data_IF_762631163815
#
_entry.id   IF_762631163815
#
_cell.length_a   1.000
_cell.length_b   1.000
_cell.length_c   1.000
_cell.angle_alpha   90.00
_cell.angle_beta   90.00
_cell.angle_gamma   90.00
#
_symmetry.space_group_name_H-M   'P 1'
#
loop_
_entity.id
_entity.type
_entity.pdbx_description
1 polymer ?
#
# COMPACT_ATOMS: atom_id res chain seq x y z
N UNK A 1 14.83 11.47 9.66
CA UNK A 1 14.27 10.37 8.65
C UNK A 1 13.24 10.64 7.52
N UNK A 2 13.38 10.03 6.55
CA UNK A 2 12.58 9.94 5.31
C UNK A 2 11.13 8.93 5.64
N UNK A 3 10.39 9.25 5.06
CA UNK A 3 9.06 8.86 5.15
C UNK A 3 8.42 8.86 3.57
N UNK A 4 7.56 7.97 3.25
CA UNK A 4 7.09 7.80 2.20
C UNK A 4 5.96 7.41 2.28
N UNK A 5 4.91 8.37 1.84
CA UNK A 5 2.90 7.87 1.92
C UNK A 5 2.75 7.38 0.57
N UNK A 6 2.17 6.13 0.64
CA UNK A 6 1.59 5.39 -0.61
C UNK A 6 0.21 5.40 -0.10
N UNK A 7 -0.21 5.95 -1.78
CA UNK A 7 -1.99 6.00 -1.54
C UNK A 7 -2.22 4.85 -2.95
N UNK A 8 -3.44 3.98 -2.02
CA UNK A 8 -3.85 2.56 -2.76
C UNK A 8 -2.76 1.45 -2.41
N UNK A 9 -3.50 -0.03 -2.07
CA UNK A 9 -3.02 -0.92 -1.62
C UNK A 9 -3.32 -2.07 -2.71
N UNK A 10 -3.41 -1.67 -4.12
CA UNK A 10 -3.48 -2.42 -4.84
C UNK A 10 -1.93 -3.41 -4.85
N UNK A 11 -1.68 -4.42 -6.25
CA UNK A 11 -0.56 -4.81 -5.95
C UNK A 11 0.99 -3.86 -6.51
N UNK A 12 0.26 -2.54 -7.13
CA UNK A 12 1.60 -2.09 -7.54
C UNK A 12 1.92 -1.19 -5.66
N UNK A 13 0.87 -1.03 -5.35
CA UNK A 13 1.16 -0.10 -4.19
C UNK A 13 1.74 -0.62 -2.93
N UNK A 14 1.51 -2.29 -2.89
CA UNK A 14 2.07 -2.52 -1.87
C UNK A 14 3.75 -3.13 -2.57
N UNK A 15 4.12 -3.34 -3.58
CA UNK A 15 5.22 -3.76 -3.90
C UNK A 15 6.09 -2.49 -4.00
N UNK A 16 5.81 -1.25 -4.19
CA UNK A 16 5.95 -0.57 -3.80
C UNK A 16 6.89 -0.31 -2.45
N UNK A 17 5.29 -0.28 -1.52
CA UNK A 17 5.86 -0.36 -0.25
C UNK A 17 6.79 -1.47 0.62
N UNK A 18 7.22 -2.80 -0.03
CA UNK A 18 8.16 -3.62 0.45
C UNK A 18 9.36 -3.16 -0.43
N UNK A 19 9.94 -2.15 -1.23
CA UNK A 19 10.98 -2.10 -1.82
C UNK A 19 11.13 -0.63 -0.55
N UNK A 20 10.33 0.09 -0.24
CA UNK A 20 10.62 1.41 0.31
C UNK A 20 11.23 0.81 1.43
N UNK A 21 10.10 -0.01 2.49
CA UNK A 21 11.06 -0.78 3.39
C UNK A 21 12.04 -1.04 3.98
N UNK A 22 12.49 -2.34 2.71
CA UNK A 22 13.58 -3.16 2.76
C UNK A 22 15.12 -1.44 2.66
N UNK A 23 14.77 -0.66 2.06
CA UNK A 23 15.29 0.44 1.73
C UNK A 23 15.24 1.54 3.10
N UNK A 24 14.78 0.96 3.80
CA UNK A 24 14.65 1.45 5.34
C UNK A 24 14.24 3.35 5.19
N UNK A 25 12.85 3.23 4.73
CA UNK A 25 12.47 4.10 4.27
C UNK A 25 10.94 3.69 5.80
N UNK A 26 10.69 4.72 6.40
CA UNK A 26 9.22 4.72 6.27
C UNK A 26 8.02 4.80 5.78
N UNK A 27 7.34 3.77 5.78
CA UNK A 27 6.21 3.70 4.82
C UNK A 27 4.71 3.42 5.07
N UNK A 28 3.78 4.38 4.86
CA UNK A 28 2.83 4.37 5.58
C UNK A 28 1.62 4.16 4.25
N UNK A 29 0.83 3.26 4.01
CA UNK A 29 0.23 3.12 2.84
C UNK A 29 -1.56 3.49 3.14
N UNK A 30 -2.13 4.19 2.71
CA UNK A 30 -3.50 4.73 2.62
C UNK A 30 -4.20 3.67 1.62
N UNK A 31 -5.19 3.41 2.47
CA UNK A 31 -6.26 2.11 1.78
C UNK A 31 -7.48 2.50 1.78
N UNK A 32 -8.08 2.34 0.89
CA UNK A 32 -10.04 2.52 0.59
C UNK A 32 -10.53 1.37 1.05
N UNK A 33 -10.23 0.27 1.16
CA UNK A 33 -10.39 -0.70 1.28
C UNK A 33 -9.80 -1.51 0.04
N UNK A 34 -10.30 -3.14 -0.16
CA UNK A 34 -10.44 -3.71 -1.26
C UNK A 34 -10.05 -3.56 -2.49
N UNK A 35 -9.35 -3.34 -3.33
CA UNK A 35 -8.94 -2.92 -5.29
C UNK A 35 -9.40 -4.13 -6.16
N UNK A 36 -9.07 -3.82 -7.19
CA UNK A 36 -9.04 -4.67 -8.52
C UNK A 36 -9.11 -6.20 -7.94
N UNK A 37 -8.02 -6.58 -6.79
CA UNK A 37 -7.58 -8.03 -6.29
C UNK A 37 -8.85 -8.78 -6.05
N UNK A 38 -9.66 -7.98 -5.47
CA UNK A 38 -10.87 -8.40 -4.67
C UNK A 38 -12.23 -9.32 -6.20
N UNK A 39 -11.99 -8.25 -7.17
CA UNK A 39 -12.97 -9.11 -8.00
C UNK A 39 -12.15 -10.34 -8.38
N UNK A 40 -10.52 -10.43 -8.57
CA UNK A 40 -10.45 -11.98 -9.44
C UNK A 40 -10.49 -12.96 -8.67
N UNK A 41 -10.94 -14.32 -9.12
CA UNK A 41 -11.48 -15.14 -8.69
C UNK A 41 -10.10 -16.11 -8.83
N UNK A 42 -9.03 -15.92 -9.95
CA UNK A 42 -8.31 -16.75 -10.34
C UNK A 42 -7.28 -16.17 -10.54
N UNK A 43 -6.02 -15.95 -10.31
CA UNK A 43 -4.77 -15.65 -10.81
C UNK A 43 -3.85 -16.29 -11.21
N UNK A 44 -3.28 -16.74 -12.28
CA UNK A 44 -1.98 -17.79 -12.81
C UNK A 44 -0.96 -17.35 -13.33
N UNK A 45 -0.79 -15.61 -13.21
CA UNK A 45 -0.25 -15.39 -14.19
C UNK A 45 0.98 -14.24 -12.52
N UNK A 46 1.14 -14.61 -12.00
CA UNK A 46 1.73 -14.03 -10.28
C UNK A 46 2.88 -14.74 -10.51
N UNK A 47 4.08 -14.31 -10.54
CA UNK A 47 5.56 -14.80 -10.26
C UNK A 47 5.77 -15.50 -9.40
N UNK A 48 5.77 -16.80 -8.65
CA UNK A 48 6.21 -17.30 -7.38
C UNK A 48 5.16 -18.18 -7.04
N UNK A 49 3.66 -18.78 -7.48
CA UNK A 49 2.92 -18.99 -7.27
C UNK A 49 2.40 -20.64 -8.35
N UNK A 50 2.55 -21.27 -8.39
CA UNK A 50 3.05 -23.03 -9.07
C UNK A 50 1.68 -23.04 -9.01
N UNK A 51 0.40 -22.64 -8.34
CA UNK A 51 -0.83 -22.98 -8.56
C UNK A 51 -1.86 -21.36 -8.59
N UNK A 52 -2.74 -21.45 -9.02
CA UNK A 52 -3.72 -20.64 -9.46
C UNK A 52 -3.91 -20.00 -8.04
N UNK A 53 -3.74 -18.66 -7.43
CA UNK A 53 -4.49 -18.26 -6.39
C UNK A 53 -5.80 -17.02 -6.59
N UNK A 54 -6.47 -16.90 -5.41
CA UNK A 54 -7.93 -15.61 -5.97
C UNK A 54 -7.03 -14.77 -5.80
N UNK A 55 -7.54 -13.22 -6.16
CA UNK A 55 -7.19 -12.25 -6.11
C UNK A 55 -7.33 -11.76 -4.31
N UNK A 56 -8.72 -12.06 -3.56
CA UNK A 56 -8.27 -11.78 -2.24
C UNK A 56 -7.51 -12.42 -1.18
N UNK A 57 -6.94 -14.06 -1.47
CA UNK A 57 -5.94 -14.23 -0.98
C UNK A 57 -5.00 -13.48 -1.46
N UNK A 58 -4.53 -13.29 -2.66
CA UNK A 58 -3.21 -12.64 -3.21
C UNK A 58 -3.25 -11.49 -2.19
N UNK A 59 -4.40 -10.44 -2.47
CA UNK A 59 -4.47 -9.21 -1.65
C UNK A 59 -4.21 -9.74 0.16
N UNK A 60 -4.78 -10.63 0.26
CA UNK A 60 -4.17 -10.63 2.01
C UNK A 60 -3.23 -11.08 2.26
N UNK A 61 -2.19 -12.35 1.80
CA UNK A 61 -0.75 -12.24 2.06
C UNK A 61 -0.02 -11.80 1.24
N UNK A 62 -0.52 -10.35 0.87
CA UNK A 62 0.37 -9.08 0.34
C UNK A 62 0.54 -8.47 1.60
N UNK A 63 -0.09 -7.96 1.92
CA UNK A 63 -0.54 -6.95 2.92
C UNK A 63 -0.03 -7.84 4.50
N UNK A 64 -0.08 -8.84 4.75
CA UNK A 64 0.35 -9.63 5.57
C UNK A 64 1.48 -9.61 6.13
N UNK A 65 2.52 -10.06 4.56
CA UNK A 65 3.72 -9.99 4.40
C UNK A 65 4.45 -8.91 4.37
N UNK A 66 3.74 -7.22 3.90
CA UNK A 66 3.94 -5.52 4.41
C UNK A 66 4.06 -5.42 5.86
N UNK A 67 2.74 -5.87 6.51
CA UNK A 67 2.81 -5.56 7.75
C UNK A 67 4.22 -6.38 8.51
N UNK A 68 4.30 -7.27 8.71
CA UNK A 68 5.46 -7.94 9.18
C UNK A 68 6.60 -7.31 8.76
N UNK A 69 7.16 -6.66 8.08
CA UNK A 69 8.39 -5.88 7.46
C UNK A 69 7.96 -4.60 7.94
N UNK A 70 7.05 -4.35 8.55
CA UNK A 70 7.16 -2.94 8.90
C UNK A 70 6.38 -1.72 8.05
N UNK A 71 5.40 -2.44 7.35
CA UNK A 71 5.01 -0.97 6.78
C UNK A 71 3.36 -1.40 7.43
N UNK A 72 3.09 0.53 7.31
CA UNK A 72 2.06 0.92 7.97
C UNK A 72 0.60 1.18 7.01
N UNK A 73 -0.40 0.23 7.66
CA UNK A 73 -1.39 0.58 6.61
C UNK A 73 -2.27 1.13 7.13
N UNK A 74 -3.01 2.22 7.04
CA UNK A 74 -4.15 2.92 7.30
C UNK A 74 -5.44 2.95 6.31
N UNK A 75 -7.16 2.74 6.98
CA UNK A 75 -7.75 2.64 6.28
C UNK A 75 -8.16 4.22 5.91
N UNK A 76 -8.35 4.79 4.94
CA UNK A 76 -8.64 5.98 4.71
C UNK A 76 -8.32 6.24 3.13
N UNK A 77 -9.73 7.87 3.10
CA UNK A 77 -9.41 7.74 1.56
C UNK A 77 -8.23 9.01 1.43
N UNK A 78 -7.72 9.48 0.58
CA UNK A 78 -7.05 10.14 0.46
C UNK A 78 -7.67 11.05 -0.37
N UNK A 79 -7.91 12.72 -0.22
CA UNK A 79 -8.98 13.35 -0.54
C UNK A 79 -8.53 14.67 -1.29
N UNK A 80 -7.10 15.03 -0.74
CA UNK A 80 -6.28 16.18 -1.69
C UNK A 80 -4.91 15.75 -1.26
N UNK A 81 -4.14 16.58 -1.86
CA UNK A 81 -2.75 17.22 -1.96
C UNK A 81 -2.40 18.62 -1.50
N UNK A 82 -1.47 18.87 -0.58
CA UNK A 82 -1.28 20.40 -0.05
C UNK A 82 0.31 20.15 -0.74
N UNK A 83 0.78 21.23 -0.91
CA UNK A 83 2.31 21.49 -0.97
C UNK A 83 2.44 22.75 -0.16
N UNK A 84 2.90 23.02 0.69
CA UNK A 84 3.35 24.48 1.53
C UNK A 84 4.56 24.76 1.86
N UNK A 85 4.99 23.78 3.54
CA UNK A 85 6.80 23.49 3.41
C UNK A 85 7.47 22.42 3.06
N UNK A 86 6.07 21.23 3.28
CA UNK A 86 5.94 19.84 2.87
C UNK A 86 4.81 19.39 2.36
N UNK A 87 5.28 18.36 1.27
CA UNK A 87 4.26 17.56 0.91
C UNK A 87 3.32 16.90 1.67
N UNK A 88 1.74 16.68 1.99
CA UNK A 88 1.04 16.35 2.72
C UNK A 88 -0.11 15.47 2.04
N UNK A 89 -0.78 14.58 2.86
CA UNK A 89 -1.78 14.09 2.07
C UNK A 89 -3.05 14.01 3.03
N UNK A 90 -3.78 14.75 2.73
CA UNK A 90 -5.34 15.10 2.83
C UNK A 90 -6.03 13.74 2.71
N UNK A 91 -6.71 13.33 4.55
CA UNK A 91 -7.73 12.44 4.30
C UNK A 91 -8.27 12.64 4.64
N UNK A 92 -9.54 12.21 4.82
CA UNK A 92 -10.79 11.80 5.85
C UNK A 92 -10.96 11.76 7.58
N UNK A 93 -9.26 11.19 7.39
CA UNK A 93 -9.14 10.70 8.64
C UNK A 93 -7.69 11.39 9.55
N UNK A 94 -7.75 12.86 8.55
CA UNK A 94 -6.75 13.30 8.97
C UNK A 94 -5.33 13.72 7.75
N UNK A 95 -4.41 14.27 8.09
CA UNK A 95 -3.46 14.92 7.38
C UNK A 95 -1.82 13.94 7.56
N UNK A 96 -1.30 13.98 6.56
CA UNK A 96 0.11 12.72 6.55
C UNK A 96 0.87 13.27 5.76
N UNK A 97 1.53 13.92 6.39
CA UNK A 97 3.10 14.64 5.62
C UNK A 97 4.10 13.63 5.11
N UNK A 98 5.01 14.01 4.17
CA UNK A 98 5.76 13.10 3.40
C UNK A 98 6.71 13.57 2.71
N UNK A 99 7.63 13.09 2.94
CA UNK A 99 8.81 13.63 1.59
C UNK A 99 8.55 12.79 0.24
N UNK A 100 7.94 12.10 0.29
CA UNK A 100 7.13 11.63 -1.33
C UNK A 100 6.31 10.53 -1.11
#
# INVERSE_FOLDING_TARGET
MSNIVIVGSGPAGVSAALYAVRAGVQTTVLTKGSGALERAEKIENYYGFAQPVSGPELERRSIENARRLGVQFVQTEAVGLTWTDRLTVETLAGAYPADA
#
